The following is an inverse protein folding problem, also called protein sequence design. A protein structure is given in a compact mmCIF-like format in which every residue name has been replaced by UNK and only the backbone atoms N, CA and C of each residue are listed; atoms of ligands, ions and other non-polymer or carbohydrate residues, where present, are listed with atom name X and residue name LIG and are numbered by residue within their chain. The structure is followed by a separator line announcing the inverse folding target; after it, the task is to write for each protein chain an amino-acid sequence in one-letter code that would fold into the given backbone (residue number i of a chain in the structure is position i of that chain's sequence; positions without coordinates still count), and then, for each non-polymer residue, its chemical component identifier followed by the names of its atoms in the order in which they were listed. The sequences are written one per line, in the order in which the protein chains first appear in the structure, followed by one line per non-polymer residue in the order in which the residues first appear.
data_IF_764925463268
#
_entry.id   IF_764925463268
#
_cell.length_a   1.000
_cell.length_b   1.000
_cell.length_c   1.000
_cell.angle_alpha   90.00
_cell.angle_beta   90.00
_cell.angle_gamma   90.00
#
_symmetry.space_group_name_H-M   'P 1'
#
loop_
_entity.id
_entity.type
_entity.pdbx_description
1 polymer ?
#
# COMPACT_ATOMS: atom_id res chain seq x y z
N UNK A 1 -0.98 7.24 -30.05
CA UNK A 1 -1.44 6.32 -29.68
C UNK A 1 -2.29 6.86 -28.32
N UNK A 2 -3.37 6.48 -27.49
CA UNK A 2 -3.62 7.18 -26.50
C UNK A 2 -2.78 6.91 -25.10
N UNK A 3 -2.39 7.08 -24.54
CA UNK A 3 -1.51 6.42 -22.76
C UNK A 3 -2.62 6.08 -22.61
N UNK A 4 -2.47 5.59 -21.72
CA UNK A 4 -3.97 4.85 -20.61
C UNK A 4 -3.07 5.41 -19.58
N UNK A 5 -4.19 6.62 -19.14
CA UNK A 5 -4.33 7.27 -18.04
C UNK A 5 -4.35 6.31 -16.34
N UNK A 6 -5.24 5.36 -16.77
CA UNK A 6 -5.79 4.64 -15.30
C UNK A 6 -5.89 3.33 -15.75
N UNK A 7 -5.60 2.76 -14.90
CA UNK A 7 -5.90 1.05 -14.73
C UNK A 7 -5.81 0.75 -13.57
N UNK A 8 -7.55 -0.56 -14.23
CA UNK A 8 -7.69 -1.36 -12.98
C UNK A 8 -7.97 -3.15 -13.06
N UNK A 9 -7.33 -3.44 -12.18
CA UNK A 9 -6.82 -4.64 -12.79
C UNK A 9 -6.73 -5.28 -11.52
N UNK A 10 -7.67 -6.75 -11.65
CA UNK A 10 -8.01 -7.38 -10.63
C UNK A 10 -7.52 -8.95 -11.47
N UNK A 11 -6.49 -10.15 -9.95
CA UNK A 11 -5.57 -10.62 -11.01
C UNK A 11 -5.58 -12.19 -9.48
N UNK A 12 -6.82 -12.86 -9.76
CA UNK A 12 -7.20 -13.98 -8.80
C UNK A 12 -6.53 -15.54 -8.80
N UNK A 13 -5.80 -15.74 -7.88
CA UNK A 13 -5.59 -17.31 -8.13
C UNK A 13 -5.12 -17.90 -9.94
N UNK A 14 -3.48 -18.04 -9.29
CA UNK A 14 -2.77 -18.66 -10.13
C UNK A 14 -1.92 -19.50 -9.82
N UNK A 15 -2.67 -21.13 -9.82
CA UNK A 15 -1.84 -22.42 -9.46
C UNK A 15 -0.42 -22.58 -10.86
N UNK A 16 -0.46 -21.70 -11.99
CA UNK A 16 0.24 -22.28 -13.00
C UNK A 16 1.35 -21.19 -13.39
N UNK A 17 2.64 -21.64 -14.00
CA UNK A 17 3.86 -20.65 -14.35
C UNK A 17 3.03 -19.52 -15.31
N UNK A 18 2.27 -20.18 -16.14
CA UNK A 18 1.79 -19.56 -17.23
C UNK A 18 1.14 -18.33 -16.90
N UNK A 19 0.33 -18.38 -15.96
CA UNK A 19 -0.64 -17.21 -15.41
C UNK A 19 0.51 -15.78 -14.26
N UNK A 20 1.44 -16.09 -14.07
CA UNK A 20 2.71 -15.81 -13.16
C UNK A 20 2.82 -14.74 -14.41
N UNK A 21 3.16 -15.35 -15.59
CA UNK A 21 4.25 -14.54 -16.95
C UNK A 21 2.90 -13.73 -17.73
N UNK A 22 1.51 -14.46 -17.69
CA UNK A 22 1.07 -13.29 -17.87
C UNK A 22 0.97 -11.95 -17.06
N UNK A 23 0.53 -11.77 -15.85
CA UNK A 23 0.45 -11.12 -15.10
C UNK A 23 1.97 -10.41 -15.26
N UNK A 24 3.10 -10.65 -15.10
CA UNK A 24 4.34 -9.47 -15.30
C UNK A 24 3.60 -9.01 -16.31
N UNK A 25 3.57 -9.58 -17.75
CA UNK A 25 3.51 -9.29 -18.82
C UNK A 25 2.45 -7.77 -18.90
N UNK A 26 1.39 -8.37 -18.27
CA UNK A 26 0.33 -7.37 -18.34
C UNK A 26 0.80 -5.44 -17.34
N UNK A 27 1.56 -5.97 -16.24
CA UNK A 27 1.66 -5.24 -15.19
C UNK A 27 2.99 -4.10 -16.22
N UNK A 28 4.16 -4.66 -16.90
CA UNK A 28 4.97 -4.18 -17.84
C UNK A 28 4.09 -3.45 -18.82
N UNK A 29 2.88 -3.59 -19.10
CA UNK A 29 2.34 -2.72 -20.49
C UNK A 29 1.98 -1.46 -19.28
N UNK A 30 1.64 -1.58 -18.19
CA UNK A 30 1.19 -0.61 -17.45
C UNK A 30 1.83 0.58 -16.96
N UNK A 31 3.40 0.15 -16.93
CA UNK A 31 4.44 1.37 -16.97
C UNK A 31 4.23 3.17 -16.96
N UNK A 32 3.42 3.22 -17.84
CA UNK A 32 3.01 4.49 -18.48
C UNK A 32 1.52 5.54 -17.55
N UNK A 33 0.83 4.37 -16.64
CA UNK A 33 -0.31 4.91 -16.39
C UNK A 33 0.15 6.14 -15.00
N UNK A 34 -0.96 6.65 -14.39
CA UNK A 34 -0.63 7.79 -13.85
C UNK A 34 -1.83 7.38 -12.30
N UNK A 35 -2.77 6.16 -12.31
CA UNK A 35 -3.53 5.78 -11.45
C UNK A 35 -3.60 4.02 -11.67
N UNK A 36 -3.38 3.54 -10.70
CA UNK A 36 -3.65 1.93 -10.56
C UNK A 36 -4.37 1.59 -9.80
N UNK A 37 -5.21 1.10 -10.13
CA UNK A 37 -5.71 -0.03 -8.55
C UNK A 37 -5.69 -1.29 -9.48
N UNK A 38 -4.99 -2.27 -7.88
CA UNK A 38 -4.63 -3.22 -7.93
C UNK A 38 -5.39 -4.36 -7.19
N UNK A 39 -6.40 -5.67 -7.46
CA UNK A 39 -6.29 -6.86 -6.68
C UNK A 39 -6.31 -8.01 -6.51
N UNK A 40 -5.51 -8.36 -5.69
CA UNK A 40 -4.78 -9.39 -6.09
C UNK A 40 -4.25 -10.56 -4.89
N UNK A 41 -5.15 -11.65 -5.21
CA UNK A 41 -4.36 -13.18 -4.28
C UNK A 41 -3.05 -13.55 -3.83
N UNK A 42 -2.01 -12.88 -3.51
CA UNK A 42 -1.06 -13.68 -2.73
C UNK A 42 0.12 -14.06 -3.14
N UNK A 43 0.12 -14.17 -4.46
CA UNK A 43 1.05 -15.05 -5.26
C UNK A 43 2.14 -14.23 -6.20
N UNK A 44 1.50 -13.53 -6.91
CA UNK A 44 1.87 -12.79 -8.30
C UNK A 44 3.26 -12.33 -8.38
N UNK A 45 3.33 -11.69 -7.69
CA UNK A 45 4.34 -10.35 -7.64
C UNK A 45 6.16 -10.78 -6.68
N UNK A 46 6.02 -12.06 -6.35
CA UNK A 46 7.48 -12.24 -6.07
C UNK A 46 8.62 -12.09 -6.30
N UNK A 47 8.23 -11.72 -7.74
CA UNK A 47 9.09 -11.49 -8.50
C UNK A 47 9.94 -10.31 -9.39
N UNK A 48 11.52 -10.13 -9.14
CA UNK A 48 12.01 -9.12 -9.36
C UNK A 48 11.76 -8.13 -10.72
N UNK A 49 10.72 -8.23 -11.18
CA UNK A 49 10.34 -8.09 -12.06
C UNK A 49 9.19 -7.26 -13.05
N UNK A 50 8.67 -6.36 -11.67
CA UNK A 50 8.21 -4.87 -11.35
C UNK A 50 8.75 -3.51 -12.50
N UNK A 51 8.22 -3.49 -13.36
CA UNK A 51 8.72 -1.86 -14.19
C UNK A 51 9.02 -1.13 -12.55
N UNK A 52 9.58 0.24 -13.29
CA UNK A 52 9.58 1.17 -12.74
C UNK A 52 8.42 2.09 -13.18
N UNK A 53 7.74 2.86 -11.98
CA UNK A 53 6.12 3.17 -12.67
C UNK A 53 6.20 5.05 -12.48
N UNK A 54 7.17 5.48 -13.33
CA UNK A 54 7.81 6.91 -13.53
C UNK A 54 6.76 7.77 -13.24
N UNK A 55 5.66 7.59 -14.25
CA UNK A 55 4.42 8.22 -13.77
C UNK A 55 3.26 7.80 -13.04
N UNK A 56 3.61 7.09 -11.83
CA UNK A 56 2.02 6.39 -11.46
C UNK A 56 2.24 7.88 -10.30
N UNK A 57 1.26 8.42 -9.91
CA UNK A 57 0.66 9.21 -9.18
C UNK A 57 -0.11 8.85 -7.74
N UNK A 58 -1.08 7.89 -8.25
CA UNK A 58 -1.87 7.45 -7.54
C UNK A 58 -2.07 5.64 -7.64
N UNK A 59 -2.33 4.92 -6.24
CA UNK A 59 -2.06 3.38 -6.11
C UNK A 59 -3.10 3.19 -5.18
N UNK A 60 -3.81 2.29 -5.67
CA UNK A 60 -5.07 1.85 -4.57
C UNK A 60 -4.77 0.36 -4.53
N UNK A 61 -4.06 -0.46 -3.52
CA UNK A 61 -4.31 -1.61 -3.57
C UNK A 61 -5.20 -2.42 -2.71
N UNK A 62 -6.40 -3.56 -3.00
CA UNK A 62 -6.93 -3.92 -2.89
C UNK A 62 -6.42 -5.24 -2.09
N UNK A 63 -6.20 -5.84 -0.76
CA UNK A 63 -5.58 -6.92 -0.44
C UNK A 63 -7.16 -8.06 -0.57
N UNK A 64 -6.48 -9.42 -0.55
CA UNK A 64 -7.53 -10.73 -0.08
C UNK A 64 -7.44 -11.47 1.38
N UNK A 65 -5.90 -10.88 1.78
CA UNK A 65 -5.45 -11.40 3.40
C UNK A 65 -4.69 -12.56 2.96
N UNK A 66 -3.59 -11.74 2.92
CA UNK A 66 -2.38 -12.36 2.27
C UNK A 66 -0.72 -12.69 3.12
N UNK A 67 0.10 -12.99 3.61
CA UNK A 67 0.88 -13.33 4.60
C UNK A 67 2.17 -12.45 3.75
N UNK A 68 2.61 -11.16 4.19
CA UNK A 68 4.10 -10.54 3.35
C UNK A 68 3.40 -9.55 2.94
N UNK A 69 2.13 -8.95 2.74
CA UNK A 69 1.72 -7.98 2.12
C UNK A 69 2.53 -6.58 2.53
N UNK A 70 3.06 -6.82 4.00
CA UNK A 70 4.18 -5.52 4.50
C UNK A 70 4.99 -5.61 3.80
N UNK A 71 6.00 -6.53 2.80
CA UNK A 71 7.45 -6.71 2.16
C UNK A 71 7.28 -6.11 0.94
N UNK A 72 5.80 -6.59 0.06
CA UNK A 72 5.93 -6.72 -1.49
C UNK A 72 5.25 -5.43 -1.25
N UNK A 73 4.28 -4.75 -0.21
CA UNK A 73 4.24 -3.25 -0.41
C UNK A 73 5.13 -2.36 -0.35
N UNK A 74 6.15 -2.13 0.05
CA UNK A 74 7.53 -1.58 0.34
C UNK A 74 8.49 -1.43 -0.71
N UNK A 75 8.10 -2.84 -1.52
CA UNK A 75 9.17 -3.45 -2.69
C UNK A 75 8.14 -2.68 -3.91
N UNK A 76 7.15 -2.85 -3.71
CA UNK A 76 5.99 -2.04 -4.88
C UNK A 76 6.34 -0.58 -4.82
N UNK A 77 6.46 0.14 -3.63
CA UNK A 77 6.74 1.95 -3.32
C UNK A 77 7.93 1.78 -4.10
N UNK A 78 9.37 1.09 -4.03
CA UNK A 78 10.57 1.31 -4.74
C UNK A 78 10.24 1.45 -6.02
N UNK A 79 9.39 0.93 -6.81
CA UNK A 79 9.18 1.19 -8.45
C UNK A 79 8.02 2.01 -8.60
N UNK A 80 7.61 2.86 -7.86
CA UNK A 80 6.55 3.88 -8.17
C UNK A 80 7.36 5.44 -7.20
N UNK A 81 8.22 6.01 -8.28
CA UNK A 81 9.31 6.73 -7.21
C UNK A 81 8.28 8.13 -6.79
N UNK A 82 7.45 7.91 -8.16
CA UNK A 82 6.82 9.85 -7.73
C UNK A 82 4.84 9.09 -7.24
N UNK A 83 5.03 8.70 -6.70
CA UNK A 83 3.83 8.40 -5.79
C UNK A 83 3.47 9.09 -5.38
N UNK A 84 2.24 10.10 -5.35
CA UNK A 84 1.83 10.99 -3.83
C UNK A 84 0.69 10.49 -3.14
N UNK A 85 0.00 9.87 -3.73
CA UNK A 85 -1.41 8.72 -3.08
C UNK A 85 -1.55 7.72 -2.81
N UNK A 86 -1.25 6.56 -1.62
CA UNK A 86 -1.58 5.34 -1.63
C UNK A 86 -2.62 4.89 -0.92
N UNK A 87 -3.87 3.89 -1.72
CA UNK A 87 -4.78 3.68 -0.63
C UNK A 87 -4.86 2.38 -0.56
N UNK A 88 -4.72 1.78 0.55
CA UNK A 88 -4.81 0.05 1.20
C UNK A 88 -6.25 0.21 1.91
N UNK A 89 -6.94 -1.06 1.21
CA UNK A 89 -7.98 -1.27 1.43
C UNK A 89 -7.22 -2.99 1.90
N UNK A 90 -7.97 -3.84 3.63
CA UNK A 90 -7.17 -4.77 3.83
C UNK A 90 -8.48 -5.51 4.42
N UNK A 91 -9.09 -6.50 3.82
CA UNK A 91 -10.24 -7.60 4.31
C UNK A 91 -10.11 -7.90 5.92
N UNK A 92 -10.58 -8.11 6.71
CA UNK A 92 -10.94 -8.56 7.87
C UNK A 92 -10.38 -10.66 7.77
N UNK A 93 -9.45 -10.64 7.43
CA UNK A 93 -8.47 -12.11 7.34
C UNK A 93 -7.58 -11.75 8.03
N UNK A 94 -7.42 -12.15 9.09
CA UNK A 94 -5.66 -12.52 10.10
C UNK A 94 -4.77 -13.16 9.73
N UNK A 95 -3.93 -12.64 8.70
CA UNK A 95 -2.50 -12.94 8.33
C UNK A 95 -1.57 -13.45 9.81
N UNK A 96 -1.83 -14.86 9.17
CA UNK A 96 -0.94 -15.18 10.61
C UNK A 96 1.07 -15.05 10.78
N UNK A 97 1.24 -14.87 9.64
CA UNK A 97 2.95 -14.55 9.40
C UNK A 97 3.19 -12.84 8.70
N UNK A 98 3.82 -12.76 9.62
CA UNK A 98 4.57 -11.06 9.47
C UNK A 98 5.85 -11.24 8.82
N UNK A 99 6.26 -10.22 7.92
CA UNK A 99 7.94 -10.47 7.66
C UNK A 99 7.84 -9.06 7.94
N UNK A 100 9.48 -8.65 8.89
CA UNK A 100 10.11 -7.40 8.65
C UNK A 100 9.95 -6.37 7.68
N UNK A 101 8.99 -5.09 7.93
CA UNK A 101 9.39 -4.04 6.86
C UNK A 101 10.92 -4.19 6.66
N UNK A 102 11.21 -3.70 5.48
CA UNK A 102 12.26 -3.35 4.42
C UNK A 102 13.20 -2.50 5.41
N UNK A 103 14.53 -2.23 5.47
CA UNK A 103 15.07 -1.12 6.47
C UNK A 103 15.21 -0.40 5.02
N UNK A 104 15.40 -0.34 3.69
CA UNK A 104 15.57 0.72 3.13
C UNK A 104 13.83 1.46 2.92
N UNK A 105 13.94 2.61 2.46
CA UNK A 105 13.34 3.18 2.47
C UNK A 105 12.59 3.94 0.99
N UNK A 106 11.28 3.39 0.38
CA UNK A 106 11.17 3.53 -0.59
C UNK A 106 11.31 5.68 -1.10
N UNK A 107 11.97 5.93 -2.09
CA UNK A 107 11.84 7.53 -2.51
C UNK A 107 10.57 7.95 -2.53
N UNK A 108 9.54 7.55 -3.28
CA UNK A 108 8.03 8.14 -2.78
C UNK A 108 7.78 8.15 -1.72
N UNK A 109 8.35 7.25 -0.54
CA UNK A 109 7.64 8.03 0.83
C UNK A 109 8.27 8.87 1.45
N UNK A 110 9.69 9.03 1.20
CA UNK A 110 10.38 10.28 1.77
C UNK A 110 9.85 11.93 1.12
N UNK A 111 9.72 11.40 -0.06
CA UNK A 111 9.98 12.82 -0.97
C UNK A 111 8.48 13.32 -1.59
N UNK A 112 7.61 12.09 -2.04
CA UNK A 112 6.54 12.70 -3.13
C UNK A 112 4.99 12.35 -2.40
N UNK A 113 4.98 10.86 -1.31
CA UNK A 113 4.23 10.41 -0.59
C UNK A 113 3.29 11.81 0.37
N UNK A 114 1.94 12.33 -0.26
CA UNK A 114 1.30 13.54 0.70
C UNK A 114 0.13 12.69 1.08
N UNK A 115 0.06 11.95 0.64
CA UNK A 115 -1.54 10.91 1.42
C UNK A 115 -1.23 9.93 1.20
N UNK A 116 -1.46 9.10 2.62
CA UNK A 116 -2.06 7.63 3.05
C UNK A 116 -3.38 7.40 3.32
N UNK A 117 -4.05 6.63 2.72
CA UNK A 117 -5.53 6.33 3.47
C UNK A 117 -5.65 5.05 3.60
N UNK A 118 -5.84 4.10 4.96
CA UNK A 118 -5.94 2.75 5.30
C UNK A 118 -7.43 2.64 5.62
N UNK A 119 -8.30 1.83 4.91
CA UNK A 119 -9.53 0.88 5.28
C UNK A 119 -9.35 -0.08 5.98
N UNK A 120 -10.22 -0.66 6.25
CA UNK A 120 -10.62 -1.49 7.68
C UNK A 120 -9.45 -1.40 8.97
N UNK A 121 -8.66 -0.80 9.11
CA UNK A 121 -7.73 -0.67 10.01
C UNK A 121 -7.88 -1.45 11.28
N UNK A 122 -6.52 -2.86 11.33
CA UNK A 122 -6.70 -3.14 12.50
C UNK A 122 -5.29 -3.25 13.07
N UNK A 123 -5.27 -3.53 14.82
CA UNK A 123 -4.25 -3.14 15.65
C UNK A 123 -3.18 -3.66 15.11
N UNK A 124 -3.12 -4.56 13.97
CA UNK A 124 -1.80 -5.61 13.51
C UNK A 124 -1.21 -4.42 11.97
N UNK A 125 -1.81 -3.39 11.61
CA UNK A 125 -1.50 -2.50 10.43
C UNK A 125 -0.77 -1.30 11.08
N UNK A 126 -0.87 -1.32 12.41
CA UNK A 126 -0.06 -0.30 13.76
C UNK A 126 1.40 -0.16 12.96
N UNK A 127 1.82 -1.29 12.78
CA UNK A 127 3.84 -0.72 12.52
C UNK A 127 4.18 -0.41 11.22
N UNK A 128 3.44 -1.03 10.27
CA UNK A 128 3.16 0.02 9.18
C UNK A 128 2.52 1.01 8.49
N UNK A 129 2.24 1.62 9.77
CA UNK A 129 1.53 2.99 10.18
C UNK A 129 2.72 3.46 10.47
N UNK A 130 3.70 2.92 12.06
CA UNK A 130 4.62 3.83 11.88
C UNK A 130 5.43 4.06 11.01
N UNK A 131 5.86 3.14 10.35
CA UNK A 131 7.11 2.77 9.42
C UNK A 131 7.10 3.67 8.50
N UNK A 132 5.41 4.40 8.01
CA UNK A 132 4.97 5.39 7.01
C UNK A 132 5.10 6.49 7.97
N UNK A 133 4.90 6.96 8.77
CA UNK A 133 5.14 7.91 9.55
C UNK A 133 5.93 8.40 10.00
N UNK A 134 6.96 7.42 10.18
CA UNK A 134 8.36 7.47 10.59
C UNK A 134 9.24 7.97 9.19
N UNK A 135 9.14 7.56 8.11
CA UNK A 135 9.82 8.00 7.07
C UNK A 135 9.05 8.67 6.26
N UNK A 136 7.55 8.96 6.32
CA UNK A 136 7.10 10.47 5.36
C UNK A 136 7.10 11.46 5.47
N UNK A 137 8.54 12.19 4.97
CA UNK A 137 8.74 13.11 5.44
C UNK A 137 7.87 14.99 5.07
N UNK A 138 7.12 14.44 4.19
CA UNK A 138 6.21 15.47 3.08
C UNK A 138 4.60 15.05 3.08
N UNK A 139 4.32 13.99 4.23
CA UNK A 139 2.86 13.35 4.37
C UNK A 139 1.93 14.48 4.90
N UNK A 140 1.21 15.04 4.19
CA UNK A 140 0.17 16.12 4.63
C UNK A 140 -1.15 15.03 5.21
N UNK A 141 -1.97 13.91 4.42
CA UNK A 141 -3.14 13.49 4.98
C UNK A 141 -2.85 11.99 5.23
N UNK A 142 -2.89 11.40 6.84
CA UNK A 142 -3.21 10.19 6.36
C UNK A 142 -4.58 9.35 7.65
N UNK A 143 -5.61 8.81 6.95
CA UNK A 143 -7.03 8.48 6.73
C UNK A 143 -6.66 7.35 6.75
N UNK A 144 -7.68 7.10 8.03
CA UNK A 144 -7.54 5.73 8.80
C UNK A 144 -9.44 5.40 8.57
N UNK A 145 -9.75 4.79 8.35
CA UNK A 145 -11.60 3.95 8.32
C UNK A 145 -11.34 2.82 8.80
N UNK A 146 -12.34 3.15 10.53
CA UNK A 146 -12.37 2.18 11.43
C UNK A 146 -13.71 1.55 11.28
N UNK A 147 -14.06 1.13 9.95
CA UNK A 147 -15.37 0.38 9.72
C UNK A 147 -15.40 -1.10 10.61
N UNK A 148 -16.33 -1.63 11.14
CA UNK A 148 -16.73 -2.71 11.79
C UNK A 148 -16.20 -2.70 13.58
N UNK A 149 -15.40 -1.97 13.95
CA UNK A 149 -14.61 -1.82 15.00
C UNK A 149 -15.46 -1.53 16.25
N UNK A 150 -15.54 -2.39 17.60
CA UNK A 150 -16.66 -1.70 18.50
C UNK A 150 -15.76 -0.12 18.94
N UNK A 151 -16.45 0.76 19.88
CA UNK A 151 -16.27 2.21 20.24
C UNK A 151 -14.87 1.35 21.17
N UNK A 152 -14.63 0.68 21.69
CA UNK A 152 -13.64 -0.07 22.69
C UNK A 152 -12.55 0.04 22.13
N UNK A 153 -12.59 -0.92 20.98
CA UNK A 153 -11.33 -1.24 19.99
C UNK A 153 -11.11 0.10 19.69
N UNK A 154 -11.97 1.22 19.37
CA UNK A 154 -11.82 2.05 18.17
C UNK A 154 -11.21 3.43 19.29
N UNK A 155 -11.00 3.60 20.47
CA UNK A 155 -10.66 4.36 21.66
C UNK A 155 -9.03 3.65 21.82
N UNK A 156 -8.76 2.23 21.86
CA UNK A 156 -7.17 1.84 21.80
C UNK A 156 -6.67 2.06 20.93
N UNK A 157 -7.07 1.74 19.20
CA UNK A 157 -6.51 2.34 18.18
C UNK A 157 -6.13 3.33 18.06
N UNK A 158 -6.68 4.53 18.59
CA UNK A 158 -6.96 6.16 18.36
C UNK A 158 -5.70 6.24 19.71
N UNK A 159 -5.61 5.73 20.77
CA UNK A 159 -4.41 6.07 21.81
C UNK A 159 -3.04 5.52 21.10
N UNK A 160 -3.34 4.48 20.23
CA UNK A 160 -1.59 4.09 19.74
C UNK A 160 -1.58 4.81 18.80
N UNK A 161 -2.37 4.99 17.97
CA UNK A 161 -1.77 6.06 17.14
C UNK A 161 -0.96 7.51 17.38
N UNK A 162 -1.97 7.98 18.57
CA UNK A 162 -1.23 8.99 18.88
C UNK A 162 -0.10 9.28 19.99
N UNK A 163 0.25 8.18 20.12
CA UNK A 163 2.08 7.67 20.41
C UNK A 163 3.07 7.77 19.55
N UNK A 164 2.16 7.75 17.99
CA UNK A 164 3.35 7.52 17.16
C UNK A 164 4.03 8.45 16.61
N UNK A 165 5.12 8.46 16.22
CA UNK A 165 6.25 9.95 16.33
C UNK A 165 5.39 10.04 14.48
N UNK A 166 5.96 11.66 14.51
CA UNK A 166 5.81 12.10 12.72
C UNK A 166 6.81 12.71 12.49
N UNK A 167 7.22 12.14 11.35
CA UNK A 167 8.43 13.13 10.78
C UNK A 167 8.04 14.14 9.78
N UNK A 168 7.10 13.74 9.08
CA UNK A 168 6.21 15.22 8.78
C UNK A 168 5.47 15.98 9.94
N UNK A 169 5.90 17.66 10.00
CA UNK A 169 5.12 18.37 10.66
C UNK A 169 3.76 18.66 10.47
N UNK A 170 3.31 18.62 8.99
CA UNK A 170 2.36 18.72 7.92
C UNK A 170 1.53 18.10 8.33
N UNK A 171 1.84 16.64 8.55
CA UNK A 171 0.47 15.27 9.06
C UNK A 171 -0.43 15.54 9.82
N UNK A 172 -1.31 15.78 9.01
CA UNK A 172 -2.83 14.96 9.95
C UNK A 172 -3.24 14.17 10.16
N UNK A 173 -3.58 13.88 11.23
CA UNK A 173 -4.16 12.05 11.06
C UNK A 173 -5.36 12.30 11.06
N UNK A 174 -6.09 11.87 10.10
CA UNK A 174 -7.89 11.91 10.05
C UNK A 174 -8.43 10.14 10.36
N UNK A 175 -9.50 10.30 11.22
CA UNK A 175 -10.32 9.04 11.48
C UNK A 175 -11.66 9.11 11.19
N UNK A 176 -12.33 8.19 10.81
CA UNK A 176 -13.06 8.04 10.12
C UNK A 176 -14.38 7.02 10.26
#
# INVERSE_FOLDING_TARGET
MKSLEKAHINIWESDSIDCETSATHLIQGLRNVRSLSLTTDEAIFLTNRLPIFHNLIEFEYDSHGFDGIETWLVEFLHCAPNLETLTLNFPDVAGTRRKALPIEVPSCLSFHLKEIEISCFETHIIEMVSYFLDNAMVLENLIIRMKGMTVTQKTKVINQLLQLLKSSKKCLIVIL
#
